data_IF_208527101847
#
_entry.id   IF_208527101847
#
_cell.length_a   1.000
_cell.length_b   1.000
_cell.length_c   1.000
_cell.angle_alpha   90.00
_cell.angle_beta   90.00
_cell.angle_gamma   90.00
#
_symmetry.space_group_name_H-M   'P 1'
#
loop_
_entity.id
_entity.type
_entity.pdbx_description
1 polymer ?
#
# COMPACT_ATOMS: atom_id res chain seq x y z
N UNK A 1 7.66 -19.89 -14.83
CA UNK A 1 6.59 -19.24 -13.88
C UNK A 1 7.60 -18.29 -13.60
N UNK A 2 6.51 -17.08 -13.20
CA UNK A 2 7.22 -16.05 -12.39
C UNK A 2 7.81 -16.52 -10.78
N UNK A 3 8.98 -16.15 -10.16
CA UNK A 3 9.08 -15.96 -9.05
C UNK A 3 8.49 -14.45 -8.25
N UNK A 4 7.87 -14.73 -7.33
CA UNK A 4 7.46 -13.48 -7.03
C UNK A 4 8.20 -12.62 -6.50
N UNK A 5 8.11 -11.27 -6.47
CA UNK A 5 9.34 -10.12 -6.01
C UNK A 5 8.76 -9.59 -5.04
N UNK A 6 9.09 -9.31 -4.13
CA UNK A 6 9.20 -8.63 -2.64
C UNK A 6 9.76 -7.52 -2.46
N UNK A 7 9.23 -6.78 -1.77
CA UNK A 7 9.81 -5.51 -1.55
C UNK A 7 9.18 -4.61 -0.21
N UNK A 8 10.05 -4.28 0.81
CA UNK A 8 10.09 -3.46 1.45
C UNK A 8 9.99 -2.48 1.30
N UNK A 9 9.06 -1.73 1.51
CA UNK A 9 8.45 -0.12 0.91
C UNK A 9 8.09 0.93 1.95
N UNK A 10 8.25 2.33 2.19
CA UNK A 10 7.55 3.05 3.18
C UNK A 10 6.39 3.41 2.59
N UNK A 11 5.47 2.75 3.61
CA UNK A 11 3.69 3.02 2.33
C UNK A 11 3.48 4.43 1.76
N UNK A 12 4.05 5.53 2.72
CA UNK A 12 3.67 6.60 1.84
C UNK A 12 4.37 6.79 0.75
N UNK A 13 5.05 6.03 0.61
CA UNK A 13 5.54 6.29 -1.26
C UNK A 13 4.61 5.41 -2.05
N UNK A 14 4.00 4.72 -1.77
CA UNK A 14 3.05 3.65 -2.56
C UNK A 14 1.91 4.94 -3.14
N UNK A 15 1.69 4.57 -4.18
CA UNK A 15 0.68 5.06 -5.33
C UNK A 15 -0.69 4.25 -5.22
N UNK A 16 -1.56 5.24 -4.76
CA UNK A 16 -3.07 4.44 -4.53
C UNK A 16 -3.52 4.23 -6.17
N UNK A 17 -4.81 2.89 -6.30
CA UNK A 17 -5.41 2.33 -7.21
C UNK A 17 -6.22 3.86 -7.75
N UNK A 18 -6.86 3.45 -8.88
CA UNK A 18 -8.25 4.51 -8.83
C UNK A 18 -9.19 4.25 -8.73
N UNK A 19 -9.17 3.15 -7.58
CA UNK A 19 -10.41 3.02 -7.11
C UNK A 19 -10.67 3.92 -5.98
N UNK A 20 -9.72 4.04 -5.12
CA UNK A 20 -9.01 4.44 -3.52
C UNK A 20 -8.49 5.87 -3.77
N UNK A 21 -8.57 6.82 -4.79
CA UNK A 21 -8.11 8.03 -4.86
C UNK A 21 -7.80 8.87 -3.75
N UNK A 22 -8.93 8.23 -2.66
CA UNK A 22 -9.10 9.64 -1.92
C UNK A 22 -8.25 8.45 -0.35
N UNK A 23 -7.48 7.46 -0.39
CA UNK A 23 -7.30 6.59 0.22
C UNK A 23 -7.83 5.78 1.16
N UNK A 24 -7.72 5.12 2.25
CA UNK A 24 -8.53 4.36 3.06
C UNK A 24 -9.74 4.77 3.44
N UNK A 25 -10.57 3.76 3.59
CA UNK A 25 -12.24 3.66 3.84
C UNK A 25 -11.81 3.73 4.86
N UNK A 26 -12.69 5.15 5.88
CA UNK A 26 -12.32 5.28 7.19
C UNK A 26 -13.08 4.00 8.22
N UNK A 27 -13.93 3.82 7.97
CA UNK A 27 -14.90 2.18 8.81
C UNK A 27 -13.83 1.42 8.75
N UNK A 28 -12.91 1.02 7.55
CA UNK A 28 -12.45 -0.24 7.73
C UNK A 28 -10.93 0.32 8.06
N UNK A 29 -10.69 1.10 8.50
CA UNK A 29 -8.91 1.66 8.81
C UNK A 29 -9.39 1.65 10.08
N UNK A 30 -10.49 2.26 10.83
CA UNK A 30 -10.92 1.87 12.05
C UNK A 30 -10.87 0.63 12.56
N UNK A 31 -11.82 -0.29 12.02
CA UNK A 31 -11.91 -1.19 12.33
C UNK A 31 -10.74 -2.30 12.92
N UNK A 32 -9.56 -1.99 11.47
CA UNK A 32 -8.14 -2.31 11.68
C UNK A 32 -7.50 -2.12 12.89
N UNK A 33 -7.61 -0.37 13.22
CA UNK A 33 -6.98 -0.04 13.98
C UNK A 33 -7.11 -0.60 15.43
N UNK A 34 -8.52 -0.81 15.83
CA UNK A 34 -9.07 -1.41 16.77
C UNK A 34 -8.91 -2.70 17.12
N UNK A 35 -8.73 -3.46 16.22
CA UNK A 35 -8.34 -5.26 16.14
C UNK A 35 -6.98 -5.15 16.20
N UNK A 36 -6.19 -4.67 15.21
CA UNK A 36 -4.27 -4.65 15.57
C UNK A 36 -3.78 -3.76 15.94
N UNK A 37 -3.97 -2.31 16.19
CA UNK A 37 -3.59 -1.27 16.77
C UNK A 37 -2.27 -1.09 16.00
N UNK A 38 -1.27 -1.17 16.53
CA UNK A 38 0.47 -0.60 15.49
C UNK A 38 0.62 -2.05 15.33
N UNK A 39 -0.07 -3.41 15.92
CA UNK A 39 1.05 -4.62 15.31
C UNK A 39 1.01 -4.69 14.14
N UNK A 40 1.92 -5.68 13.48
CA UNK A 40 2.07 -5.62 11.94
C UNK A 40 2.54 -7.85 12.27
N UNK A 41 2.33 -8.28 12.90
CA UNK A 41 2.55 -9.38 13.18
C UNK A 41 1.48 -10.16 12.90
N UNK A 42 2.05 -11.09 11.68
CA UNK A 42 1.36 -12.04 10.69
C UNK A 42 0.26 -11.04 9.95
N UNK A 43 0.94 -9.59 9.53
CA UNK A 43 -0.42 -9.04 8.61
C UNK A 43 0.37 -9.50 7.04
N UNK A 44 -0.66 -9.65 5.77
CA UNK A 44 -0.30 -10.31 5.04
C UNK A 44 0.32 -9.16 4.20
N UNK A 45 1.32 -9.31 2.95
CA UNK A 45 1.97 -8.14 2.43
C UNK A 45 0.62 -7.87 1.19
N UNK A 46 1.27 -6.42 1.30
CA UNK A 46 0.47 -5.73 0.43
C UNK A 46 0.54 -6.07 -0.83
N UNK A 47 -0.42 -6.27 -2.30
CA UNK A 47 -0.32 -6.45 -3.56
C UNK A 47 -0.21 -5.40 -4.39
N UNK A 48 0.42 -5.22 -5.33
CA UNK A 48 1.07 -4.35 -6.00
C UNK A 48 1.10 -4.43 -7.50
N UNK A 49 1.32 -3.59 -8.41
CA UNK A 49 2.14 -3.77 -9.58
C UNK A 49 2.57 -3.03 -9.63
N UNK A 50 3.71 -2.77 -10.56
CA UNK A 50 5.02 -2.13 -11.25
C UNK A 50 4.13 -1.22 -12.54
N UNK A 51 3.96 0.50 -12.13
CA UNK A 51 3.89 0.68 -13.75
C UNK A 51 5.53 0.65 -14.84
N UNK A 52 4.71 1.22 -15.56
CA UNK A 52 5.98 1.30 -16.83
C UNK A 52 6.66 2.30 -16.35
N UNK A 53 6.40 2.82 -15.70
CA UNK A 53 7.39 3.91 -14.75
C UNK A 53 8.20 3.64 -14.12
N UNK A 54 8.09 2.53 -13.37
CA UNK A 54 8.75 2.05 -12.11
C UNK A 54 7.82 1.86 -10.82
N UNK A 55 6.93 3.18 -11.06
CA UNK A 55 5.83 3.42 -9.46
C UNK A 55 5.68 2.39 -9.71
N UNK A 56 5.07 2.10 -8.22
CA UNK A 56 4.26 1.16 -7.34
C UNK A 56 2.84 1.19 -7.14
N UNK A 57 2.25 1.01 -7.85
CA UNK A 57 0.84 0.59 -7.06
C UNK A 57 -0.18 -0.15 -6.25
N UNK A 58 -0.87 0.40 -5.46
CA UNK A 58 -1.51 -0.67 -4.45
C UNK A 58 -2.56 -1.50 -5.33
N UNK A 59 -2.69 -2.61 -5.22
CA UNK A 59 -3.66 -3.51 -5.88
C UNK A 59 -4.63 -4.03 -4.52
N UNK A 60 -4.29 -4.09 -3.93
CA UNK A 60 -5.06 -4.60 -2.26
C UNK A 60 -3.84 -4.60 -1.15
N UNK A 61 -5.07 -4.14 -0.16
CA UNK A 61 -4.04 -3.84 0.94
C UNK A 61 -4.10 -1.89 1.46
N UNK A 62 -4.87 -1.26 0.66
CA UNK A 62 -4.55 0.08 0.53
C UNK A 62 -4.77 0.42 2.63
N UNK A 63 -5.66 0.33 3.23
CA UNK A 63 -6.56 -0.02 4.82
C UNK A 63 -4.85 -0.82 5.48
N UNK A 64 -4.08 -1.70 5.00
CA UNK A 64 -3.19 -2.37 5.71
C UNK A 64 -1.88 -1.10 5.66
N UNK A 65 -1.66 -0.97 4.64
CA UNK A 65 -0.57 0.12 4.33
C UNK A 65 -0.84 1.58 4.89
N UNK A 66 -2.12 1.92 5.00
CA UNK A 66 -2.72 3.26 6.05
C UNK A 66 -2.17 3.29 7.53
N UNK A 67 -2.73 2.07 7.78
CA UNK A 67 -2.58 1.94 9.15
C UNK A 67 -1.03 1.77 9.74
N UNK A 68 -0.78 1.44 8.74
CA UNK A 68 0.98 1.10 9.11
C UNK A 68 1.76 2.83 8.99
N UNK A 69 1.41 3.53 7.65
CA UNK A 69 1.69 4.39 7.45
C UNK A 69 1.25 5.77 8.81
N UNK A 70 0.41 5.18 9.30
CA UNK A 70 -0.05 6.27 10.53
C UNK A 70 -0.06 6.31 11.71
N UNK A 71 0.36 4.89 12.08
CA UNK A 71 0.83 4.49 13.49
C UNK A 71 2.01 4.25 13.56
N UNK A 72 2.74 4.33 12.80
CA UNK A 72 4.09 3.90 13.09
C UNK A 72 5.16 4.28 11.54
N UNK A 73 5.01 5.56 12.11
CA UNK A 73 5.96 6.67 10.81
C UNK A 73 7.25 5.92 10.82
N UNK A 74 7.77 5.67 9.53
CA UNK A 74 9.02 5.48 9.07
C UNK A 74 9.40 3.94 9.12
N UNK A 75 8.33 3.34 9.26
CA UNK A 75 8.29 1.89 9.06
C UNK A 75 7.88 1.42 7.84
N UNK A 76 8.83 0.52 7.10
CA UNK A 76 8.38 -0.23 5.80
C UNK A 76 7.29 -1.60 6.16
N UNK A 77 6.68 -1.10 4.33
CA UNK A 77 5.44 -2.55 4.89
C UNK A 77 5.92 -3.58 3.15
N UNK A 78 6.14 -4.64 3.47
CA UNK A 78 6.77 -5.98 2.68
C UNK A 78 5.25 -5.85 1.56
N UNK A 79 5.80 -5.60 0.38
CA UNK A 79 5.25 -5.64 -0.74
C UNK A 79 5.24 -6.41 -1.81
N UNK A 80 4.48 -7.48 -2.24
CA UNK A 80 4.05 -8.42 -3.01
C UNK A 80 3.75 -7.62 -4.61
N UNK A 81 4.97 -7.34 -5.46
CA UNK A 81 5.33 -6.83 -7.04
C UNK A 81 4.28 -8.14 -7.25
N UNK A 82 3.12 -8.40 -8.34
CA UNK A 82 3.00 -9.08 -8.90
C UNK A 82 3.09 -9.17 -10.29
N UNK A 83 3.23 -8.07 -10.97
CA UNK A 83 3.94 -7.70 -12.55
C UNK A 83 3.72 -6.23 -12.86
N UNK A 84 4.57 -6.22 -13.85
CA UNK A 84 4.87 -5.20 -14.80
C UNK A 84 3.55 -4.92 -15.41
N UNK A 85 2.93 -3.39 -15.31
CA UNK A 85 1.69 -3.43 -16.47
C UNK A 85 2.30 -2.56 -17.49
N UNK A 86 1.71 -2.27 -18.48
CA UNK A 86 1.79 -1.44 -19.75
C UNK A 86 1.76 -0.26 -19.87
N UNK A 87 1.43 0.73 -18.89
CA UNK A 87 1.08 2.27 -18.21
C UNK A 87 1.42 2.73 -16.99
N UNK A 88 2.21 4.00 -16.85
CA UNK A 88 2.65 4.17 -15.76
C UNK A 88 1.32 4.74 -14.58
N UNK A 89 1.93 4.57 -13.65
CA UNK A 89 0.87 4.93 -12.47
C UNK A 89 1.70 6.20 -11.64
N UNK A 90 3.07 6.77 -11.73
CA UNK A 90 3.18 7.76 -11.05
C UNK A 90 2.24 8.77 -10.43
N UNK A 91 1.29 9.26 -11.82
CA UNK A 91 0.36 10.48 -11.79
C UNK A 91 -0.78 9.79 -10.85
N UNK A 92 -0.70 8.96 -10.19
CA UNK A 92 -1.76 8.60 -9.16
C UNK A 92 -1.32 9.07 -7.48
N UNK A 93 -2.05 9.24 -7.02
CA UNK A 93 -1.82 9.89 -5.76
C UNK A 93 -0.88 9.44 -4.66
N UNK A 94 -0.02 9.40 -4.24
CA UNK A 94 0.78 8.71 -3.29
C UNK A 94 -0.31 8.88 -1.99
N UNK A 95 0.02 7.36 -1.55
CA UNK A 95 -0.60 7.48 -0.04
C UNK A 95 -0.31 7.90 1.14
N UNK A 96 0.48 8.51 0.91
CA UNK A 96 0.82 9.27 2.00
C UNK A 96 0.66 10.83 2.31
N UNK A 97 0.03 11.38 0.87
CA UNK A 97 -0.92 12.83 0.38
C UNK A 97 -2.31 12.17 1.13
N UNK A 98 -2.75 11.52 1.36
CA UNK A 98 -3.96 10.94 1.27
C UNK A 98 -4.51 10.88 2.97
N UNK A 99 -2.89 10.64 4.28
CA UNK A 99 -3.78 10.47 5.21
C UNK A 99 -4.35 11.38 6.27
N UNK A 100 -5.13 10.56 6.91
CA UNK A 100 -6.25 11.69 7.75
C UNK A 100 -5.55 12.44 8.67
#
# INVERSE_FOLDING_TARGET
MATPEFLDIDPRALHLPSSRLSGADPVKLHDQTMRFGASVAGMPPVLAYRGSDAAIMIYDGVTRATRVAKLLPGRTVRVEVMRTIGKPVGHLPLLGDTLP
#
